data_IF_865818833865
#
_entry.id   IF_865818833865
#
_cell.length_a   1.000
_cell.length_b   1.000
_cell.length_c   1.000
_cell.angle_alpha   90.00
_cell.angle_beta   90.00
_cell.angle_gamma   90.00
#
_symmetry.space_group_name_H-M   'P 1'
#
loop_
_entity.id
_entity.type
_entity.pdbx_description
1 polymer ?
#
# COMPACT_ATOMS: atom_id res chain seq x y z
N UNK A 1 27.02 -0.59 14.62
CA UNK A 1 26.09 -0.22 14.39
C UNK A 1 25.13 -0.56 15.90
N UNK A 2 24.61 0.21 16.74
CA UNK A 2 23.90 0.01 18.07
C UNK A 2 22.21 0.02 17.00
N UNK A 3 21.69 -1.43 16.90
CA UNK A 3 20.44 -0.60 16.58
C UNK A 3 19.50 -0.50 17.41
N UNK A 4 18.86 0.58 17.07
CA UNK A 4 17.50 0.86 17.97
C UNK A 4 16.43 -0.21 18.79
N UNK A 5 16.24 -1.39 17.76
CA UNK A 5 15.95 -2.64 18.23
C UNK A 5 16.56 -3.16 19.31
N UNK A 6 18.26 -2.84 19.50
CA UNK A 6 19.16 -3.80 20.55
C UNK A 6 18.64 -2.61 22.05
N UNK A 7 18.67 -1.41 21.75
CA UNK A 7 18.34 -0.67 23.00
C UNK A 7 16.58 -0.79 23.50
N UNK A 8 15.75 -1.09 22.55
CA UNK A 8 14.78 -1.20 23.18
C UNK A 8 14.75 -2.57 23.84
N UNK A 9 15.34 -3.50 23.38
CA UNK A 9 15.43 -4.73 23.80
C UNK A 9 16.07 -4.81 25.23
N UNK A 10 17.50 -4.16 25.22
CA UNK A 10 17.70 -3.52 26.58
C UNK A 10 17.19 -2.85 27.43
N UNK A 11 16.65 -1.87 27.10
CA UNK A 11 15.30 -1.12 27.93
C UNK A 11 14.15 -2.03 28.62
N UNK A 12 13.30 -3.18 27.91
CA UNK A 12 12.67 -3.82 28.17
C UNK A 12 13.25 -5.04 29.47
N UNK A 13 14.33 -5.52 29.05
CA UNK A 13 14.97 -6.33 30.06
C UNK A 13 15.30 -5.92 31.11
N UNK A 14 16.23 -4.82 30.96
CA UNK A 14 16.37 -4.05 32.24
C UNK A 14 15.93 -3.82 33.50
N UNK A 15 14.27 -2.64 32.40
CA UNK A 15 13.37 -2.28 33.05
C UNK A 15 11.98 -2.37 32.79
N UNK A 16 12.12 -3.54 32.83
CA UNK A 16 10.61 -4.13 32.80
C UNK A 16 9.06 -3.04 32.98
N UNK A 17 8.98 -3.54 33.85
CA UNK A 17 7.95 -2.98 34.48
C UNK A 17 7.66 -1.05 34.00
N UNK A 18 8.70 -0.25 33.85
CA UNK A 18 8.81 1.12 33.52
C UNK A 18 8.74 0.97 32.11
N UNK A 19 9.28 0.05 31.11
CA UNK A 19 8.93 0.21 29.72
C UNK A 19 7.34 -0.48 29.35
N UNK A 20 6.49 -1.17 29.88
CA UNK A 20 5.33 -1.32 29.91
C UNK A 20 4.44 -0.14 30.21
N UNK A 21 5.06 0.96 30.58
CA UNK A 21 3.64 2.09 31.19
C UNK A 21 4.35 3.35 30.78
N UNK A 22 6.09 3.66 30.09
CA UNK A 22 5.92 4.78 29.94
C UNK A 22 5.32 4.98 28.46
N UNK A 23 4.92 5.87 27.99
CA UNK A 23 4.35 6.58 26.72
C UNK A 23 5.61 6.23 25.42
N UNK A 24 5.21 5.24 24.14
CA UNK A 24 6.13 5.04 23.26
C UNK A 24 6.38 5.63 22.16
N UNK A 25 4.86 6.21 21.97
CA UNK A 25 4.60 6.89 20.62
C UNK A 25 5.61 7.71 20.06
N UNK A 26 6.03 8.45 20.50
CA UNK A 26 7.20 9.75 19.79
C UNK A 26 8.46 9.12 19.67
N UNK A 27 8.90 8.03 20.88
CA UNK A 27 10.19 7.36 20.42
C UNK A 27 9.91 6.54 19.27
N UNK A 28 8.52 5.48 19.03
CA UNK A 28 8.68 5.36 17.43
C UNK A 28 8.50 5.70 16.41
N UNK A 29 7.99 6.80 16.53
CA UNK A 29 7.37 7.87 15.48
C UNK A 29 8.94 8.03 15.04
N UNK A 30 9.95 8.63 15.69
CA UNK A 30 11.15 9.05 15.18
C UNK A 30 12.45 7.56 14.42
N UNK A 31 11.95 6.61 15.36
CA UNK A 31 12.24 5.11 14.71
C UNK A 31 11.85 5.27 13.41
N UNK A 32 10.44 5.11 13.07
CA UNK A 32 9.90 5.06 11.88
C UNK A 32 10.56 6.26 11.16
N UNK A 33 10.37 7.07 11.34
CA UNK A 33 11.44 8.29 10.44
C UNK A 33 12.81 8.15 10.00
N UNK A 34 13.53 7.53 11.22
CA UNK A 34 15.03 6.62 10.67
C UNK A 34 14.57 6.09 10.02
N UNK A 35 13.93 4.94 9.89
CA UNK A 35 13.64 3.97 8.73
C UNK A 35 13.41 4.27 7.27
N UNK A 36 12.53 5.12 6.97
CA UNK A 36 12.24 5.94 6.14
C UNK A 36 13.07 6.57 5.15
N UNK A 37 13.86 7.29 6.12
CA UNK A 37 15.06 8.02 5.82
C UNK A 37 16.17 6.90 5.19
N UNK A 38 16.42 5.78 6.00
CA UNK A 38 17.62 4.77 5.41
C UNK A 38 17.00 3.96 4.48
N UNK A 39 15.91 3.98 4.06
CA UNK A 39 15.16 3.21 3.10
C UNK A 39 14.70 1.76 3.80
N UNK A 40 14.60 1.54 5.26
CA UNK A 40 13.99 0.18 5.74
C UNK A 40 12.70 0.49 5.50
N UNK A 41 11.68 0.19 4.69
CA UNK A 41 10.73 0.73 4.65
C UNK A 41 9.60 -0.36 5.92
N UNK A 42 9.66 -1.54 5.76
CA UNK A 42 9.30 -2.68 6.79
C UNK A 42 9.04 -2.39 7.90
N UNK A 43 10.57 -1.30 8.46
CA UNK A 43 10.58 -1.41 10.13
C UNK A 43 9.69 0.01 10.01
N UNK A 44 10.05 1.34 8.79
CA UNK A 44 8.96 2.24 9.08
C UNK A 44 7.39 1.88 8.90
N UNK A 45 7.18 1.01 8.29
CA UNK A 45 5.89 0.97 8.41
C UNK A 45 4.87 0.55 10.35
N UNK A 46 6.11 -0.57 10.38
CA UNK A 46 5.55 -1.27 11.75
C UNK A 46 5.88 -0.38 12.86
N UNK A 47 7.24 0.48 12.97
CA UNK A 47 7.38 1.68 13.81
C UNK A 47 6.03 3.02 13.69
N UNK A 48 5.66 3.04 12.71
CA UNK A 48 4.49 4.42 12.71
C UNK A 48 3.40 3.57 13.34
N UNK A 49 2.86 2.81 12.91
CA UNK A 49 1.48 1.83 13.20
C UNK A 49 2.16 1.65 14.76
N UNK A 50 3.10 1.23 15.37
CA UNK A 50 3.54 1.30 16.73
C UNK A 50 3.08 2.50 17.53
N UNK A 51 3.19 3.51 16.60
CA UNK A 51 3.70 4.99 17.23
C UNK A 51 2.41 5.10 17.67
N UNK A 52 1.35 4.89 16.37
CA UNK A 52 0.28 5.72 16.22
C UNK A 52 -1.13 4.67 17.51
N UNK A 53 -0.52 3.38 17.53
CA UNK A 53 -1.54 2.24 18.32
C UNK A 53 -0.97 2.86 19.84
N UNK A 54 -0.14 3.50 20.39
CA UNK A 54 0.32 3.71 21.82
C UNK A 54 0.09 4.93 21.90
N UNK A 55 -0.27 6.18 20.74
CA UNK A 55 -1.25 7.33 20.89
C UNK A 55 -2.21 6.84 21.23
N UNK A 56 -3.11 5.71 20.81
CA UNK A 56 -4.62 5.38 20.87
C UNK A 56 -4.74 4.79 21.99
N UNK A 57 -3.51 4.11 22.77
CA UNK A 57 -3.66 3.28 23.84
C UNK A 57 -3.91 4.61 25.20
N UNK A 58 -2.75 5.46 25.04
CA UNK A 58 -2.69 6.61 25.71
C UNK A 58 -3.81 7.33 25.62
N UNK A 59 -5.37 7.23 24.82
CA UNK A 59 -6.03 8.20 24.61
C UNK A 59 -5.80 9.99 24.23
N UNK A 60 -4.57 9.70 23.67
CA UNK A 60 -4.35 11.16 23.26
C UNK A 60 -5.17 12.02 22.13
N UNK A 61 -5.56 13.06 21.32
CA UNK A 61 -5.86 13.52 20.88
C UNK A 61 -4.91 13.26 19.19
N UNK A 62 -5.24 12.30 18.43
CA UNK A 62 -4.26 11.92 17.40
C UNK A 62 -4.48 12.92 16.07
N UNK A 63 -5.16 14.03 16.25
CA UNK A 63 -4.96 15.31 15.73
C UNK A 63 -3.74 15.93 15.73
N UNK A 64 -2.97 15.83 16.82
CA UNK A 64 -2.27 16.96 17.58
C UNK A 64 -0.95 15.74 17.89
N UNK A 65 -0.85 14.74 17.66
CA UNK A 65 -0.13 13.65 17.92
C UNK A 65 0.80 13.57 16.42
N UNK A 66 2.10 13.88 16.56
CA UNK A 66 2.85 12.97 15.05
C UNK A 66 2.38 12.11 14.13
N UNK A 67 2.19 10.77 14.88
CA UNK A 67 1.87 9.73 13.83
C UNK A 67 0.28 10.10 13.50
N UNK A 68 -0.54 10.73 13.93
CA UNK A 68 -2.05 11.03 14.00
C UNK A 68 -1.97 11.94 12.31
N UNK A 69 -0.91 12.98 12.91
CA UNK A 69 -0.90 14.44 11.58
C UNK A 69 0.18 13.35 10.09
N UNK A 70 0.93 12.46 10.69
CA UNK A 70 1.44 11.55 9.56
C UNK A 70 0.38 10.47 8.66
N UNK A 71 -1.02 10.62 9.06
CA UNK A 71 -2.17 9.76 9.00
C UNK A 71 -3.06 10.83 8.08
N UNK A 72 -3.54 11.68 8.55
CA UNK A 72 -3.88 13.13 8.13
C UNK A 72 -2.90 13.73 6.60
N UNK A 73 -2.12 12.93 6.73
CA UNK A 73 -1.00 13.89 5.11
C UNK A 73 -0.81 15.22 5.38
N UNK A 74 -0.81 15.58 6.35
CA UNK A 74 -0.73 17.09 7.14
C UNK A 74 0.39 17.85 6.62
N UNK A 75 0.63 18.58 6.12
CA UNK A 75 1.30 19.53 5.60
C UNK A 75 1.54 20.88 6.13
N UNK A 76 0.59 21.34 7.35
CA UNK A 76 0.55 22.86 7.29
C UNK A 76 1.11 23.25 8.52
N UNK A 77 1.33 21.69 9.89
CA UNK A 77 2.10 21.61 10.66
C UNK A 77 3.56 21.92 10.46
N UNK A 78 4.01 22.81 10.57
CA UNK A 78 5.86 23.09 10.05
C UNK A 78 6.08 22.27 11.60
N UNK A 79 5.86 22.35 12.66
CA UNK A 79 6.90 21.49 13.54
C UNK A 79 6.76 19.94 13.54
N UNK A 80 5.94 19.63 13.01
CA UNK A 80 6.00 18.34 12.62
C UNK A 80 7.75 17.85 12.06
N UNK A 81 8.25 16.39 12.88
CA UNK A 81 9.50 16.18 12.64
C UNK A 81 10.05 15.62 11.20
N UNK A 82 8.66 14.83 10.62
CA UNK A 82 8.34 14.31 9.16
C UNK A 82 7.74 15.20 8.48
N UNK A 83 7.83 16.26 8.68
CA UNK A 83 6.77 17.11 7.46
C UNK A 83 7.57 16.30 6.09
N UNK A 84 8.65 16.70 5.98
CA UNK A 84 9.41 16.09 4.90
C UNK A 84 8.82 14.56 4.29
N UNK A 85 8.71 13.52 4.85
CA UNK A 85 8.46 12.44 4.28
C UNK A 85 7.18 12.71 4.22
N UNK A 86 6.11 13.42 4.75
CA UNK A 86 4.63 13.45 4.72
C UNK A 86 4.99 14.15 2.80
N UNK A 87 5.57 15.10 2.95
CA UNK A 87 5.73 16.21 1.75
C UNK A 87 5.76 15.14 0.52
N UNK A 88 6.70 14.00 0.93
CA UNK A 88 7.38 13.52 -0.47
C UNK A 88 6.29 12.50 -0.71
N UNK A 89 5.86 11.46 0.65
CA UNK A 89 3.97 11.04 0.30
C UNK A 89 3.37 11.78 -0.68
N UNK A 90 2.65 12.70 -0.15
CA UNK A 90 1.73 13.52 -1.04
C UNK A 90 2.12 14.12 -2.26
N UNK A 91 3.58 14.20 -2.61
CA UNK A 91 3.35 14.89 -3.89
C UNK A 91 3.93 13.31 -4.54
N UNK A 92 4.15 11.61 -4.41
CA UNK A 92 4.30 10.90 -5.13
C UNK A 92 2.72 10.49 -4.98
N UNK A 93 1.74 10.45 -4.61
CA UNK A 93 0.69 10.08 -4.37
C UNK A 93 -0.21 10.70 -5.32
N UNK A 94 -0.48 11.92 -5.46
CA UNK A 94 -1.12 13.29 -6.64
C UNK A 94 -0.06 13.15 -7.80
N UNK A 95 1.08 12.88 -7.94
CA UNK A 95 1.84 12.16 -9.35
C UNK A 95 1.04 11.03 -9.96
N UNK A 96 1.22 10.31 -8.63
CA UNK A 96 0.62 8.68 -9.53
C UNK A 96 -0.82 8.87 -9.68
N UNK A 97 -1.52 9.86 -9.13
CA UNK A 97 -3.20 9.60 -9.36
C UNK A 97 -3.65 10.24 -10.33
N UNK A 98 -2.92 11.61 -10.95
CA UNK A 98 -2.53 12.26 -12.52
C UNK A 98 -2.76 11.25 -13.25
N UNK A 99 -1.17 10.30 -13.12
CA UNK A 99 -0.87 9.34 -14.05
C UNK A 99 -2.15 8.19 -14.25
N UNK A 100 -2.36 7.76 -13.25
CA UNK A 100 -3.66 6.81 -13.34
C UNK A 100 -5.42 7.74 -14.34
N UNK A 101 -5.61 8.91 -13.47
CA UNK A 101 -6.70 9.34 -14.32
C UNK A 101 -6.35 9.54 -16.08
N UNK A 102 -4.90 9.74 -16.20
CA UNK A 102 -4.53 9.76 -17.41
C UNK A 102 -4.98 8.61 -18.38
N UNK A 103 -4.13 7.64 -18.21
CA UNK A 103 -4.71 6.23 -18.19
C UNK A 103 -5.99 5.45 -18.18
N UNK A 104 -6.92 6.58 -18.14
CA UNK A 104 -8.17 5.95 -17.73
C UNK A 104 -8.64 5.10 -17.11
N UNK A 105 -7.84 5.91 -15.78
CA UNK A 105 -8.30 4.91 -14.18
C UNK A 105 -9.22 6.01 -13.64
N UNK A 106 -9.43 5.92 -12.20
CA UNK A 106 -10.76 6.99 -11.54
C UNK A 106 -9.89 7.57 -11.05
N UNK A 107 -10.57 9.25 -11.21
CA UNK A 107 -9.94 10.16 -10.57
C UNK A 107 -10.04 10.45 -9.14
N UNK A 108 -9.39 10.35 -8.48
CA UNK A 108 -9.24 9.97 -7.11
C UNK A 108 -8.12 11.42 -6.71
N UNK A 109 -8.92 12.05 -5.70
CA UNK A 109 -7.75 12.81 -5.23
C UNK A 109 -7.14 12.78 -3.75
N UNK A 110 -5.83 13.02 -3.46
CA UNK A 110 -5.23 12.86 -1.80
C UNK A 110 -6.65 13.06 -0.75
N UNK A 111 -7.11 13.97 -0.62
CA UNK A 111 -8.56 14.46 -0.40
C UNK A 111 -9.66 13.02 -0.29
N UNK A 112 -9.46 12.37 -1.09
CA UNK A 112 -9.92 11.11 -1.36
C UNK A 112 -9.62 9.97 -0.65
N UNK A 113 -8.58 9.77 -0.68
CA UNK A 113 -7.43 8.58 -0.04
C UNK A 113 -7.67 8.91 1.14
N UNK A 114 -7.20 9.91 1.85
CA UNK A 114 -7.49 10.32 2.98
C UNK A 114 -8.44 10.18 3.40
N UNK A 115 -10.00 10.33 2.69
CA UNK A 115 -11.19 10.36 4.06
C UNK A 115 -11.40 8.85 3.33
N UNK A 116 -11.49 8.26 2.80
CA UNK A 116 -12.06 6.97 2.64
C UNK A 116 -11.32 5.82 2.72
N UNK A 117 -9.81 6.35 3.58
CA UNK A 117 -8.78 5.18 3.84
C UNK A 117 -8.07 5.35 4.90
N UNK A 118 -7.23 6.48 4.91
CA UNK A 118 -6.39 7.01 6.45
C UNK A 118 -7.45 7.37 6.84
N UNK A 119 -7.96 8.48 7.26
CA UNK A 119 -8.85 8.76 7.88
C UNK A 119 -9.62 7.92 8.81
N UNK A 120 -10.17 7.02 8.09
CA UNK A 120 -11.43 5.63 8.46
C UNK A 120 -10.59 4.89 9.01
N UNK A 121 -9.13 4.84 9.38
CA UNK A 121 -8.34 4.22 9.90
C UNK A 121 -8.24 4.73 11.39
N UNK A 122 -8.58 6.22 11.69
CA UNK A 122 -8.40 6.88 12.63
C UNK A 122 -9.38 6.73 13.53
N UNK A 123 -10.58 6.20 12.90
CA UNK A 123 -11.92 6.66 13.82
C UNK A 123 -12.08 4.82 13.89
N UNK A 124 -13.19 4.81 12.99
CA UNK A 124 -13.58 2.92 13.70
C UNK A 124 -13.28 2.14 12.79
N UNK A 125 -12.08 2.14 12.30
CA UNK A 125 -11.57 1.19 11.23
C UNK A 125 -10.19 0.60 11.24
N UNK A 126 -10.12 0.29 12.85
CA UNK A 126 -8.43 0.04 13.30
C UNK A 126 -7.93 -1.18 12.14
N UNK A 127 -8.65 -2.19 11.37
CA UNK A 127 -8.32 -3.10 10.84
C UNK A 127 -7.63 -2.68 8.91
N UNK A 128 -8.40 -1.46 8.80
CA UNK A 128 -7.52 -0.67 8.09
C UNK A 128 -6.30 0.07 8.49
N UNK A 129 -5.77 0.11 9.70
CA UNK A 129 -4.47 1.03 10.03
C UNK A 129 -3.49 0.53 9.61
N UNK A 130 -3.25 -0.72 9.39
CA UNK A 130 -2.34 -1.22 8.37
C UNK A 130 -1.82 -1.09 7.32
N UNK A 131 -3.17 -1.45 6.47
CA UNK A 131 -3.57 -0.94 5.32
C UNK A 131 -2.79 0.37 4.75
N UNK A 132 -3.63 1.64 5.71
CA UNK A 132 -3.26 3.29 5.38
C UNK A 132 -1.88 2.85 5.43
N UNK A 133 -1.08 2.33 6.25
CA UNK A 133 0.18 2.54 6.64
C UNK A 133 1.03 2.44 5.58
N UNK A 134 0.39 0.26 5.30
CA UNK A 134 1.09 0.33 4.14
C UNK A 134 1.10 0.80 2.36
N UNK A 135 -0.44 1.44 2.90
CA UNK A 135 -0.58 2.43 1.33
C UNK A 135 0.09 3.85 1.43
N UNK A 136 0.63 4.34 2.64
CA UNK A 136 1.36 5.67 2.51
C UNK A 136 3.31 5.06 2.33
N UNK A 137 3.91 3.94 2.97
CA UNK A 137 5.10 3.93 2.65
C UNK A 137 5.12 2.98 1.21
N UNK A 138 3.68 2.87 0.28
CA UNK A 138 3.97 2.07 -0.91
C UNK A 138 4.56 3.53 -1.95
N UNK A 139 3.79 4.91 -1.91
CA UNK A 139 3.65 5.62 -2.50
C UNK A 139 4.97 6.01 -2.07
N UNK A 140 5.43 6.56 -0.93
CA UNK A 140 7.15 6.99 -0.14
C UNK A 140 8.20 6.15 -1.23
N UNK A 141 7.84 4.64 -1.04
CA UNK A 141 8.88 3.81 -1.89
C UNK A 141 9.28 3.75 -2.89
N UNK A 142 8.27 4.03 -3.50
CA UNK A 142 7.86 4.27 -5.38
C UNK A 142 9.49 4.55 -5.68
N UNK A 143 9.91 6.30 -5.43
CA UNK A 143 11.14 6.93 -5.72
C UNK A 143 12.48 6.02 -5.44
N UNK A 144 12.28 5.86 -4.55
CA UNK A 144 13.54 4.91 -3.87
C UNK A 144 13.66 3.54 -5.12
N UNK A 145 12.42 2.93 -5.44
CA UNK A 145 12.66 1.82 -5.80
C UNK A 145 13.14 2.37 -8.08
N UNK A 146 12.83 3.84 -7.60
CA UNK A 146 13.09 4.23 -9.53
C UNK A 146 14.29 4.56 -9.25
N UNK A 147 14.99 5.62 -8.43
CA UNK A 147 16.06 5.75 -8.61
C UNK A 147 16.80 4.58 -7.86
N UNK A 148 16.68 3.48 -7.73
CA UNK A 148 17.45 2.32 -7.92
C UNK A 148 17.76 1.62 -9.35
N UNK A 149 16.78 1.99 -9.97
CA UNK A 149 16.58 1.21 -11.62
C UNK A 149 17.26 1.80 -12.22
N UNK A 150 17.24 3.44 -11.65
CA UNK A 150 17.81 4.22 -12.57
C UNK A 150 19.72 4.41 -12.05
N UNK A 151 19.91 3.96 -11.40
CA UNK A 151 21.37 3.96 -10.78
C UNK A 151 21.93 2.48 -11.16
N UNK A 152 21.24 1.25 -11.40
CA UNK A 152 21.60 0.37 -11.74
C UNK A 152 21.48 0.09 -13.53
N UNK A 153 22.59 -0.94 -14.04
CA UNK A 153 22.67 -1.18 -14.79
C UNK A 153 22.04 -2.11 -15.32
N UNK A 154 20.56 -3.07 -16.88
CA UNK A 154 19.85 -3.87 -16.78
C UNK A 154 20.30 -4.86 -16.08
N UNK A 155 21.59 -5.25 -16.37
CA UNK A 155 22.14 -6.72 -15.76
C UNK A 155 22.68 -6.94 -14.34
N UNK A 156 22.84 -5.61 -13.34
CA UNK A 156 23.60 -5.66 -12.26
C UNK A 156 22.37 -6.15 -10.81
N UNK A 157 22.53 -6.55 -10.15
CA UNK A 157 21.63 -6.67 -8.56
C UNK A 157 20.68 -7.73 -8.56
N UNK A 158 19.90 -7.91 -7.77
CA UNK A 158 18.57 -8.82 -7.55
C UNK A 158 17.52 -7.70 -7.92
N UNK A 159 16.36 -9.02 -8.79
CA UNK A 159 14.97 -8.13 -9.16
C UNK A 159 14.54 -7.98 -7.71
N UNK A 160 14.57 -8.35 -6.59
CA UNK A 160 13.49 -9.12 -5.31
C UNK A 160 13.22 -7.54 -4.85
N UNK A 161 14.26 -6.10 -4.97
CA UNK A 161 13.90 -5.30 -4.47
C UNK A 161 12.11 -4.62 -5.00
N UNK A 162 12.29 -4.77 -6.50
CA UNK A 162 10.83 -4.02 -7.23
C UNK A 162 9.66 -5.21 -7.17
N UNK A 163 10.51 -6.67 -7.23
CA UNK A 163 9.19 -7.70 -6.75
C UNK A 163 8.65 -7.69 -5.85
N UNK A 164 9.33 -7.35 -4.63
CA UNK A 164 8.73 -7.10 -3.32
C UNK A 164 7.81 -6.17 -3.60
N UNK A 165 8.51 -4.76 -3.58
CA UNK A 165 7.75 -3.57 -3.96
C UNK A 165 6.08 -3.95 -4.53
N UNK A 166 5.92 -4.12 -5.87
CA UNK A 166 4.66 -5.09 -6.97
C UNK A 166 4.34 -5.99 -5.52
N UNK A 167 4.78 -6.51 -5.11
CA UNK A 167 3.93 -7.88 -4.01
C UNK A 167 3.19 -6.97 -3.13
N UNK A 168 3.83 -6.05 -2.58
CA UNK A 168 3.32 -5.11 -1.37
C UNK A 168 1.95 -4.34 -2.04
N UNK A 169 2.33 -3.52 -3.05
CA UNK A 169 0.89 -3.06 -4.04
C UNK A 169 -0.11 -4.41 -4.29
N UNK A 170 -0.05 -5.39 -4.64
CA UNK A 170 -0.90 -6.25 -4.77
C UNK A 170 -1.49 -6.91 -3.48
N UNK A 171 -0.79 -6.74 -2.34
CA UNK A 171 -1.34 -7.07 -1.35
C UNK A 171 -2.07 -5.91 -0.69
N UNK A 172 -1.77 -4.74 -0.94
CA UNK A 172 -2.61 -3.68 -0.68
C UNK A 172 -4.11 -3.68 -1.17
N UNK A 173 -3.79 -4.08 -2.13
CA UNK A 173 -5.02 -4.26 -2.91
C UNK A 173 -6.02 -5.08 -2.66
N UNK A 174 -5.16 -6.41 -2.63
CA UNK A 174 -6.35 -7.40 -1.80
C UNK A 174 -6.91 -7.57 -0.65
N UNK A 175 -5.92 -6.96 0.52
CA UNK A 175 -6.71 -5.98 2.02
C UNK A 175 -7.92 -4.78 1.72
N UNK A 176 -7.83 -4.33 0.53
CA UNK A 176 -8.83 -2.95 0.29
C UNK A 176 -10.19 -4.03 0.05
N UNK A 177 -9.88 -5.11 -0.91
CA UNK A 177 -11.20 -5.96 -1.23
C UNK A 177 -11.50 -6.71 -0.22
N UNK A 178 -10.46 -7.48 0.87
CA UNK A 178 -11.16 -8.48 1.68
C UNK A 178 -11.72 -7.34 2.72
N UNK A 179 -11.04 -6.40 3.12
CA UNK A 179 -11.71 -5.07 4.36
C UNK A 179 -12.79 -4.35 3.75
N UNK A 180 -12.94 -4.11 2.77
CA UNK A 180 -14.79 -3.50 2.17
C UNK A 180 -15.25 -4.52 2.74
N UNK A 181 -16.95 -3.56 2.87
CA UNK A 181 -18.09 -4.67 3.67
C UNK A 181 -18.57 -5.69 2.59
N UNK A 182 -18.30 -5.22 1.38
CA UNK A 182 -19.10 -6.67 0.06
C UNK A 182 -17.33 -8.03 0.37
N UNK A 183 -16.50 -7.16 0.75
CA UNK A 183 -15.38 -8.68 0.96
C UNK A 183 -15.65 -9.15 2.13
N UNK A 184 -15.83 -8.40 3.51
CA UNK A 184 -16.30 -9.39 4.37
C UNK A 184 -17.16 -9.87 4.36
N UNK A 185 -18.74 -9.77 4.12
CA UNK A 185 -19.54 -10.22 3.74
C UNK A 185 -19.37 -11.83 2.79
N UNK A 186 -18.88 -11.72 1.60
CA UNK A 186 -18.16 -12.82 0.89
C UNK A 186 -17.62 -13.61 1.74
N UNK A 187 -16.56 -13.49 2.87
CA UNK A 187 -15.71 -14.19 3.17
C UNK A 187 -16.24 -15.08 3.93
N UNK A 188 -17.68 -15.08 4.66
CA UNK A 188 -18.27 -15.82 5.52
C UNK A 188 -19.20 -16.83 4.69
N UNK A 189 -18.77 -16.74 3.64
CA UNK A 189 -20.10 -17.58 2.81
C UNK A 189 -19.28 -18.54 1.48
N UNK A 190 -17.69 -18.40 1.61
CA UNK A 190 -17.01 -18.92 0.45
C UNK A 190 -15.54 -19.64 1.07
N UNK A 191 -15.32 -20.50 0.59
CA UNK A 191 -14.23 -21.95 0.46
C UNK A 191 -13.06 -21.28 -0.14
N UNK A 192 -13.25 -19.98 -1.01
CA UNK A 192 -12.01 -19.72 -1.39
C UNK A 192 -11.19 -18.72 -0.90
N UNK A 193 -9.90 -19.00 -0.31
CA UNK A 193 -9.26 -17.71 0.61
C UNK A 193 -8.50 -16.84 -0.07
N UNK A 194 -8.03 -16.21 -1.65
CA UNK A 194 -7.28 -16.10 -1.77
C UNK A 194 -7.81 -15.01 -3.26
N UNK A 195 -7.26 -13.97 -3.59
CA UNK A 195 -7.23 -12.80 -4.43
C UNK A 195 -7.70 -13.21 -5.50
N UNK A 196 -7.37 -14.70 -6.11
CA UNK A 196 -8.42 -15.07 -7.62
C UNK A 196 -9.47 -15.96 -6.97
N UNK A 197 -10.05 -16.00 -5.49
CA UNK A 197 -11.15 -16.09 -5.18
C UNK A 197 -12.15 -15.20 -5.38
N UNK A 198 -11.63 -14.59 -4.53
CA UNK A 198 -12.51 -13.06 -4.66
C UNK A 198 -12.64 -12.53 -5.45
N UNK A 199 -11.84 -12.43 -6.82
CA UNK A 199 -12.31 -11.75 -8.18
C UNK A 199 -12.93 -12.60 -9.38
N UNK A 200 -13.24 -13.89 -9.16
CA UNK A 200 -14.40 -14.64 -9.39
C UNK A 200 -15.64 -14.55 -8.68
N UNK A 201 -15.92 -14.06 -7.68
CA UNK A 201 -17.24 -13.61 -7.31
C UNK A 201 -18.22 -12.69 -7.87
N UNK A 202 -19.00 -12.34 -8.37
CA UNK A 202 -20.12 -11.61 -9.09
C UNK A 202 -20.01 -10.52 -8.27
N UNK A 203 -20.16 -10.80 -7.13
CA UNK A 203 -20.90 -9.77 -6.89
C UNK A 203 -19.17 -8.93 -6.50
N UNK A 204 -18.25 -9.31 -6.19
CA UNK A 204 -16.82 -8.32 -6.18
C UNK A 204 -16.86 -7.73 -7.25
N UNK A 205 -16.62 -8.61 -8.84
CA UNK A 205 -16.17 -7.88 -9.58
C UNK A 205 -17.13 -6.96 -9.88
N UNK A 206 -18.42 -7.26 -9.82
CA UNK A 206 -19.19 -5.75 -10.13
C UNK A 206 -19.33 -5.00 -9.53
N UNK A 207 -19.00 -5.22 -8.09
CA UNK A 207 -18.88 -3.98 -7.13
C UNK A 207 -17.48 -3.18 -7.57
N UNK A 208 -16.67 -3.81 -8.10
CA UNK A 208 -15.32 -3.09 -8.97
C UNK A 208 -15.66 -2.39 -9.99
N UNK A 209 -17.07 -2.87 -10.78
CA UNK A 209 -17.31 -1.66 -12.13
C UNK A 209 -17.48 -2.95 -13.25
N UNK A 210 -17.07 -4.13 -13.32
CA UNK A 210 -16.86 -5.11 -14.08
C UNK A 210 -18.33 -6.01 -14.68
N UNK A 211 -18.46 -5.93 -16.07
CA UNK A 211 -19.75 -6.69 -16.28
C UNK A 211 -19.00 -8.70 -16.20
N UNK A 212 -17.89 -9.05 -16.59
CA UNK A 212 -17.41 -10.15 -16.63
C UNK A 212 -16.31 -10.23 -16.11
N UNK A 213 -15.83 -11.48 -15.18
CA UNK A 213 -14.64 -11.64 -14.52
C UNK A 213 -13.96 -11.12 -14.89
N UNK A 214 -12.57 -10.31 -14.23
CA UNK A 214 -11.84 -9.81 -14.95
C UNK A 214 -10.07 -10.66 -15.06
N UNK A 215 -10.34 -11.61 -14.14
CA UNK A 215 -9.22 -12.87 -13.78
C UNK A 215 -9.04 -14.35 -14.65
N UNK A 216 -9.59 -14.36 -16.31
CA UNK A 216 -9.61 -15.15 -16.45
C UNK A 216 -8.20 -15.72 -17.40
N UNK A 217 -7.21 -14.90 -17.54
CA UNK A 217 -5.98 -15.07 -17.79
C UNK A 217 -5.41 -15.90 -16.79
N UNK A 218 -4.37 -17.23 -17.30
CA UNK A 218 -3.30 -17.39 -16.10
C UNK A 218 -1.97 -17.21 -16.62
N UNK A 219 -0.77 -16.87 -15.56
CA UNK A 219 0.33 -16.73 -16.15
C UNK A 219 1.43 -17.91 -15.36
N UNK A 220 2.27 -18.25 -15.72
CA UNK A 220 3.01 -18.88 -15.31
C UNK A 220 4.11 -18.31 -15.00
N UNK A 221 4.91 -17.52 -16.07
CA UNK A 221 6.55 -17.07 -15.86
C UNK A 221 5.69 -15.50 -15.79
N UNK A 222 7.13 -14.39 -15.79
CA UNK A 222 7.00 -13.30 -15.57
C UNK A 222 6.72 -12.45 -17.45
N UNK A 223 7.40 -13.94 -18.29
CA UNK A 223 7.20 -13.19 -19.46
C UNK A 223 6.06 -13.71 -20.03
N UNK A 224 4.97 -14.22 -18.87
CA UNK A 224 3.80 -14.46 -19.60
C UNK A 224 3.15 -12.74 -19.41
N UNK A 225 3.47 -12.93 -18.78
CA UNK A 225 3.04 -11.55 -18.24
C UNK A 225 3.19 -10.64 -19.11
N UNK A 226 4.84 -10.01 -19.97
CA UNK A 226 4.82 -9.30 -20.55
C UNK A 226 4.12 -9.39 -21.76
N UNK A 227 4.23 -10.84 -22.22
CA UNK A 227 3.39 -10.56 -23.49
C UNK A 227 2.51 -10.04 -23.49
N UNK A 228 1.55 -10.34 -22.49
CA UNK A 228 0.27 -9.34 -21.88
C UNK A 228 0.24 -7.94 -22.09
N UNK A 229 0.88 -7.88 -21.74
CA UNK A 229 1.41 -6.46 -21.73
C UNK A 229 1.88 -5.37 -22.91
N UNK A 230 2.82 -6.37 -23.39
CA UNK A 230 2.78 -5.99 -24.82
C UNK A 230 2.15 -5.96 -26.36
N UNK A 231 1.02 -6.74 -25.55
CA UNK A 231 -0.37 -6.98 -26.81
C UNK A 231 -1.21 -6.18 -26.53
N UNK A 232 -0.87 -4.96 -27.75
CA UNK A 232 -1.93 -3.76 -27.96
C UNK A 232 -2.83 -4.71 -28.06
N UNK A 233 -4.14 -4.49 -27.35
CA UNK A 233 -5.68 -4.66 -27.60
C UNK A 233 -6.52 -3.60 -27.46
N UNK A 234 -6.90 -2.75 -28.29
CA UNK A 234 -7.88 -1.46 -28.89
C UNK A 234 -8.19 -1.59 -27.72
N UNK A 235 -9.36 -2.63 -27.44
CA UNK A 235 -10.69 -3.16 -27.01
C UNK A 235 -10.40 -3.42 -25.38
N UNK A 236 -9.05 -3.42 -24.68
CA UNK A 236 -9.03 -3.66 -23.08
C UNK A 236 -8.87 -2.40 -22.60
N UNK A 237 -9.85 -2.08 -21.78
CA UNK A 237 -9.30 -1.14 -21.17
C UNK A 237 -9.02 -1.12 -20.17
N UNK A 238 -7.96 0.07 -19.78
CA UNK A 238 -7.18 0.29 -18.84
C UNK A 238 -7.54 -0.37 -16.99
N UNK A 239 -8.43 -0.42 -16.99
CA UNK A 239 -9.53 -1.06 -15.51
C UNK A 239 -9.40 -2.24 -16.09
N UNK A 240 -9.41 -3.03 -16.91
CA UNK A 240 -9.23 -4.19 -16.91
C UNK A 240 -8.19 -5.05 -16.76
N UNK A 241 -7.08 -4.53 -17.44
CA UNK A 241 -5.99 -4.36 -17.07
C UNK A 241 -5.32 -4.32 -16.53
N UNK A 242 -5.53 -3.40 -15.44
CA UNK A 242 -4.94 -3.06 -14.33
C UNK A 242 -5.31 -4.61 -13.14
N UNK A 243 -6.98 -4.81 -13.40
CA UNK A 243 -6.60 -5.91 -12.00
C UNK A 243 -6.28 -7.34 -12.57
N UNK A 244 -6.31 -7.47 -14.08
CA UNK A 244 -5.40 -8.73 -14.45
C UNK A 244 -4.48 -9.01 -14.23
N UNK A 245 -3.32 -7.53 -14.40
CA UNK A 245 -1.77 -7.49 -14.30
C UNK A 245 -1.71 -8.01 -12.76
N UNK A 246 -2.23 -7.03 -11.87
CA UNK A 246 -1.90 -6.88 -10.26
C UNK A 246 -2.11 -8.29 -10.13
N UNK A 247 -3.27 -9.18 -10.14
CA UNK A 247 -3.58 -10.25 -10.58
C UNK A 247 -2.11 -11.53 -10.63
N UNK A 248 -2.40 -11.35 -12.00
CA UNK A 248 -0.62 -11.74 -12.81
C UNK A 248 0.16 -11.86 -11.70
N UNK A 249 0.87 -10.25 -11.44
CA UNK A 249 2.00 -9.93 -10.36
C UNK A 249 1.36 -11.10 -9.15
N UNK A 250 1.15 -10.50 -8.55
CA UNK A 250 -0.06 -11.62 -7.36
C UNK A 250 0.59 -12.90 -7.43
N UNK A 251 0.32 -13.65 -8.32
CA UNK A 251 0.76 -15.04 -8.60
C UNK A 251 1.58 -15.51 -8.68
N UNK A 252 2.10 -15.05 -9.64
CA UNK A 252 3.85 -14.55 -10.06
C UNK A 252 4.88 -14.92 -9.35
N UNK A 253 4.57 -14.07 -8.36
CA UNK A 253 5.35 -13.67 -7.60
C UNK A 253 5.44 -14.22 -6.21
N UNK A 254 3.85 -14.64 -5.76
CA UNK A 254 3.61 -15.38 -4.77
C UNK A 254 4.30 -17.68 -5.04
N UNK A 255 4.89 -17.26 -6.04
CA UNK A 255 5.15 -18.63 -6.42
C UNK A 255 6.75 -19.05 -6.76
N UNK A 256 6.87 -17.88 -6.84
CA UNK A 256 8.83 -17.75 -7.43
C UNK A 256 9.25 -16.22 -7.15
N UNK A 257 10.69 -16.17 -5.86
CA UNK A 257 11.96 -14.78 -6.50
C UNK A 257 12.58 -15.51 -7.59
N UNK A 258 13.13 -16.45 -8.00
CA UNK A 258 14.20 -16.38 -8.67
C UNK A 258 13.58 -16.00 -10.22
N UNK A 259 13.29 -14.99 -10.57
CA UNK A 259 12.94 -14.31 -12.00
C UNK A 259 13.93 -14.72 -11.94
N UNK A 260 14.36 -14.90 -14.24
CA UNK A 260 15.45 -14.75 -14.91
C UNK A 260 15.64 -13.43 -15.12
N UNK A 261 14.72 -12.44 -15.58
CA UNK A 261 14.76 -11.28 -16.06
C UNK A 261 14.24 -10.07 -14.87
N UNK A 262 15.19 -9.00 -14.94
CA UNK A 262 14.87 -7.77 -14.03
C UNK A 262 14.67 -6.77 -14.98
N UNK A 263 13.06 -5.78 -14.14
CA UNK A 263 12.28 -5.36 -15.13
C UNK A 263 13.41 -4.04 -15.21
N UNK A 264 13.06 -3.51 -16.34
CA UNK A 264 13.48 -2.14 -16.95
C UNK A 264 13.08 -1.07 -15.82
N UNK A 265 13.45 -0.41 -16.19
CA UNK A 265 12.61 1.01 -15.88
C UNK A 265 11.32 1.62 -16.51
N UNK A 266 11.08 1.25 -17.53
CA UNK A 266 9.84 1.58 -18.55
C UNK A 266 8.50 0.37 -17.66
N UNK A 267 9.03 -1.01 -17.65
CA UNK A 267 8.08 -2.10 -17.15
C UNK A 267 8.08 -1.71 -15.77
N UNK A 268 8.95 -1.31 -15.10
CA UNK A 268 8.68 -0.85 -13.79
C UNK A 268 7.68 -0.25 -13.58
N UNK A 269 7.23 1.12 -14.22
CA UNK A 269 6.65 2.42 -14.18
C UNK A 269 5.28 1.84 -14.68
N UNK A 270 5.06 0.80 -15.87
CA UNK A 270 4.00 0.22 -16.27
C UNK A 270 3.25 -0.34 -15.43
N UNK A 271 3.85 -1.72 -14.81
CA UNK A 271 3.04 -2.31 -13.96
C UNK A 271 3.00 -1.75 -12.48
N UNK A 272 3.42 -0.97 -11.78
CA UNK A 272 3.57 -0.09 -11.06
C UNK A 272 2.35 0.48 -11.20
N UNK A 273 1.63 1.20 -12.34
CA UNK A 273 0.75 2.23 -12.99
C UNK A 273 -0.44 1.26 -12.98
N UNK A 274 -0.45 -0.07 -13.65
CA UNK A 274 -1.79 -1.04 -13.01
C UNK A 274 -1.91 -1.38 -11.75
N UNK A 275 -0.96 -1.61 -10.92
CA UNK A 275 -1.09 -2.11 -9.41
C UNK A 275 -1.52 -0.94 -9.12
N UNK A 276 -1.12 0.56 -9.42
CA UNK A 276 -1.70 1.84 -8.83
C UNK A 276 -3.09 1.82 -9.17
N UNK A 277 -3.53 1.32 -10.23
CA UNK A 277 -4.89 1.79 -11.50
C UNK A 277 -5.86 0.44 -10.27
N UNK A 278 -5.43 -0.82 -9.66
CA UNK A 278 -6.03 -1.40 -9.13
C UNK A 278 -6.31 -1.07 -7.74
N UNK A 279 -5.17 -0.60 -7.31
CA UNK A 279 -5.38 0.64 -6.16
C UNK A 279 -6.64 0.89 -6.17
N UNK A 280 -6.94 2.27 -7.29
CA UNK A 280 -7.69 3.18 -6.89
C UNK A 280 -8.88 2.58 -7.33
N UNK A 281 -9.04 2.10 -8.39
CA UNK A 281 -10.47 1.10 -8.43
C UNK A 281 -11.06 0.62 -7.11
N UNK A 282 -10.10 -0.12 -6.35
CA UNK A 282 -10.69 -0.65 -4.54
C UNK A 282 -10.91 0.53 -4.21
N UNK A 283 -10.09 1.71 -4.03
CA UNK A 283 -10.95 2.49 -2.92
C UNK A 283 -11.90 3.36 -3.65
N UNK A 284 -11.75 3.72 -4.85
CA UNK A 284 -12.98 4.54 -5.27
C UNK A 284 -14.50 3.94 -5.93
N UNK A 285 -14.44 2.27 -6.03
CA UNK A 285 -15.77 1.36 -5.63
C UNK A 285 -16.06 1.38 -4.08
N UNK A 286 -15.13 0.52 -3.81
CA UNK A 286 -15.49 -0.28 -2.49
C UNK A 286 -15.91 0.96 -0.96
N UNK A 287 -15.31 2.31 -1.08
CA UNK A 287 -14.84 2.55 0.29
C UNK A 287 -15.79 4.45 -0.27
N UNK A 288 -17.26 4.37 -0.32
CA UNK A 288 -17.34 6.03 -1.09
C UNK A 288 -18.02 6.43 0.35
N UNK A 289 -17.42 8.10 0.32
CA UNK A 289 -18.20 9.01 1.66
C UNK A 289 -19.64 8.55 2.01
N UNK A 290 -20.47 7.69 0.92
CA UNK A 290 -22.00 8.11 1.46
C UNK A 290 -22.24 7.02 2.56
N UNK A 291 -21.60 6.08 2.86
CA UNK A 291 -21.48 4.89 4.00
C UNK A 291 -21.24 5.79 5.50
N UNK A 292 -20.73 6.90 5.75
CA UNK A 292 -20.12 7.59 6.98
C UNK A 292 -21.43 8.53 7.70
N UNK A 293 -22.34 8.77 6.52
CA UNK A 293 -23.53 9.85 7.66
C UNK A 293 -23.93 9.07 8.54
N UNK A 294 -23.83 7.77 9.01
CA UNK A 294 -24.09 7.05 10.10
C UNK A 294 -23.33 6.33 11.05
N UNK A 295 -22.41 7.08 11.13
CA UNK A 295 -21.04 6.68 12.14
C UNK A 295 -20.20 7.64 12.63
#
# INVERSE_FOLDING_TARGET
>A
MCSSDLVLKLLKENFEGKYNVIHKGTPFYFLSMGSFLTGDFEKAVYYMDAAFKEDIRSEIDLKETPAGLFFDLNTENEKQAGLEIVKSIKRNMDYKLKEIEKLGGPTLSINDIKNRITLLSLKNRTDLCTVSTALLSFFYEYQSRKLLLELSKFSEGTAEPFILYWLKGCVIFESLIRNSDIGKKTRNNTHFFNLGGFLKEEKIFKALGFVKCPVNQKFNKYSDLKKYIDKKNDNEKFLEKSITVTYGIRNIVAHSLAWEDKPCLNEFEEINNFITGAICIAIDKLYDNKTESEL
#
